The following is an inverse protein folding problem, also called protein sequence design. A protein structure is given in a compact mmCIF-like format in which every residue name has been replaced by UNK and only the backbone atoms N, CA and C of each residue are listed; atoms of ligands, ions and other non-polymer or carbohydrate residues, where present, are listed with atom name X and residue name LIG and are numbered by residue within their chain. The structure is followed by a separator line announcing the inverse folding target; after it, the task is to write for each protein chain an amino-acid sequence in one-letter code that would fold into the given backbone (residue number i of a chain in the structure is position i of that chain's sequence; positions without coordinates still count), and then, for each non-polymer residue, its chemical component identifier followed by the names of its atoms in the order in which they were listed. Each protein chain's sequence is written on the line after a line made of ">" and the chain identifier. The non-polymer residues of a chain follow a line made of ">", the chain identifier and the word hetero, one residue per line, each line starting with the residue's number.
data_IF_268892541950
#
_entry.id   IF_268892541950
#
_cell.length_a   1.000
_cell.length_b   1.000
_cell.length_c   1.000
_cell.angle_alpha   90.00
_cell.angle_beta   90.00
_cell.angle_gamma   90.00
#
_symmetry.space_group_name_H-M   'P 1'
#
loop_
_entity.id
_entity.type
_entity.pdbx_description
1 polymer ?
#
# COMPACT_ATOMS: atom_id res chain seq x y z
N UNK A 1 -49.31 -38.41 50.80
CA UNK A 1 -48.49 -38.18 49.57
C UNK A 1 -48.96 -36.71 49.10
N UNK A 2 -47.95 -36.13 49.02
CA UNK A 2 -47.54 -34.63 49.18
C UNK A 2 -48.80 -33.35 48.22
N UNK A 3 -48.41 -32.14 48.39
CA UNK A 3 -48.66 -31.10 47.82
C UNK A 3 -47.64 -30.17 48.40
N UNK A 4 -47.33 -29.51 46.73
CA UNK A 4 -46.85 -27.77 46.78
C UNK A 4 -45.51 -27.93 46.57
N UNK A 5 -45.88 -27.34 44.82
CA UNK A 5 -45.08 -25.79 44.39
C UNK A 5 -43.40 -25.28 45.48
N UNK A 6 -42.79 -25.07 44.90
CA UNK A 6 -41.82 -23.44 44.76
C UNK A 6 -40.91 -23.52 43.48
N UNK A 7 -40.90 -22.25 42.73
CA UNK A 7 -40.46 -21.89 42.26
C UNK A 7 -38.64 -21.39 42.43
N UNK A 8 -37.62 -22.29 41.46
CA UNK A 8 -36.79 -21.18 40.89
C UNK A 8 -35.84 -21.30 39.64
N UNK A 9 -36.03 -21.22 38.16
CA UNK A 9 -35.17 -19.81 38.59
C UNK A 9 -33.77 -19.69 38.64
N UNK A 10 -33.55 -19.71 37.92
CA UNK A 10 -31.72 -19.24 37.42
C UNK A 10 -31.64 -19.60 36.21
N UNK A 11 -31.92 -19.20 34.84
CA UNK A 11 -31.40 -18.57 34.24
C UNK A 11 -29.53 -18.28 34.21
N UNK A 12 -29.24 -19.35 34.00
CA UNK A 12 -27.33 -18.94 34.06
C UNK A 12 -26.94 -18.37 32.60
N UNK A 13 -27.18 -16.61 32.49
CA UNK A 13 -26.79 -15.81 31.71
C UNK A 13 -25.66 -16.28 30.70
N UNK A 14 -25.78 -17.02 29.22
CA UNK A 14 -24.30 -16.62 28.73
C UNK A 14 -23.87 -15.36 28.86
N UNK A 15 -22.44 -15.33 28.92
CA UNK A 15 -22.10 -14.03 28.55
C UNK A 15 -21.83 -13.55 27.04
N UNK A 16 -22.90 -12.62 26.33
CA UNK A 16 -23.72 -11.94 25.30
C UNK A 16 -21.81 -11.09 24.65
N UNK A 17 -21.78 -11.87 23.54
CA UNK A 17 -20.24 -11.76 22.98
C UNK A 17 -21.70 -11.67 21.37
N UNK A 18 -21.84 -9.96 21.57
CA UNK A 18 -22.24 -9.28 20.83
C UNK A 18 -21.66 -9.49 19.51
N UNK A 19 -22.28 -10.37 18.37
CA UNK A 19 -21.67 -11.19 17.28
C UNK A 19 -20.98 -9.71 16.28
N UNK A 20 -19.60 -10.01 15.97
CA UNK A 20 -18.92 -9.50 15.30
C UNK A 20 -19.37 -9.69 13.80
N UNK A 21 -20.75 -8.94 13.14
CA UNK A 21 -21.00 -9.59 11.83
C UNK A 21 -19.80 -10.04 11.03
N UNK A 22 -20.91 -11.47 10.86
CA UNK A 22 -19.35 -12.59 9.98
C UNK A 22 -18.30 -11.18 8.77
N UNK A 23 -19.33 -10.16 8.36
CA UNK A 23 -18.72 -9.63 7.33
C UNK A 23 -17.73 -8.70 7.63
N UNK A 24 -17.65 -8.30 9.01
CA UNK A 24 -16.92 -7.18 9.86
C UNK A 24 -15.68 -7.80 9.47
N UNK A 25 -15.37 -9.29 9.87
CA UNK A 25 -14.42 -10.01 10.45
C UNK A 25 -13.95 -10.43 9.18
N UNK A 26 -14.20 -11.03 8.49
CA UNK A 26 -13.94 -11.11 7.24
C UNK A 26 -13.37 -9.72 5.89
N UNK A 27 -14.18 -9.03 6.36
CA UNK A 27 -13.55 -7.30 5.71
C UNK A 27 -11.72 -7.18 6.55
N UNK A 28 -12.18 -7.29 8.03
CA UNK A 28 -10.56 -7.38 8.84
C UNK A 28 -9.67 -8.26 8.44
N UNK A 29 -10.05 -9.52 8.29
CA UNK A 29 -9.10 -10.20 7.81
C UNK A 29 -8.44 -10.25 6.30
N UNK A 30 -9.07 -9.83 5.14
CA UNK A 30 -8.49 -8.80 3.98
C UNK A 30 -8.03 -7.86 4.28
N UNK A 31 -8.15 -6.83 5.23
CA UNK A 31 -7.48 -5.96 5.32
C UNK A 31 -6.08 -6.19 6.13
N UNK A 32 -6.07 -6.89 6.85
CA UNK A 32 -4.68 -7.82 7.39
C UNK A 32 -3.90 -8.50 6.75
N UNK A 33 -4.66 -8.93 5.40
CA UNK A 33 -3.85 -10.00 4.17
C UNK A 33 -3.23 -9.40 3.28
N UNK A 34 -4.12 -8.05 2.92
CA UNK A 34 -3.38 -7.24 2.20
C UNK A 34 -2.09 -6.82 2.61
N UNK A 35 -2.79 -6.04 4.00
CA UNK A 35 -1.60 -5.28 4.68
C UNK A 35 -0.28 -6.09 4.92
N UNK A 36 -0.39 -7.39 5.21
CA UNK A 36 0.67 -8.35 4.93
C UNK A 36 1.45 -8.50 3.46
N UNK A 37 1.21 -8.73 2.66
CA UNK A 37 1.39 -9.22 1.67
C UNK A 37 2.00 -7.58 0.68
N UNK A 38 1.30 -6.65 0.69
CA UNK A 38 1.74 -5.45 0.26
C UNK A 38 2.30 -4.30 1.64
N UNK A 39 2.90 -4.72 2.59
CA UNK A 39 3.41 -3.60 3.15
C UNK A 39 3.98 -2.58 2.61
N UNK A 40 3.44 -1.01 3.04
CA UNK A 40 4.16 0.25 2.93
C UNK A 40 5.83 -0.08 2.15
N UNK A 41 6.00 0.28 1.34
CA UNK A 41 7.49 0.12 0.82
C UNK A 41 8.39 1.01 1.32
N UNK A 42 9.11 0.14 2.23
CA UNK A 42 10.20 1.04 3.53
C UNK A 42 11.16 2.01 2.25
N UNK A 43 11.94 2.77 2.97
CA UNK A 43 12.52 3.78 1.94
C UNK A 43 13.68 3.19 1.44
N UNK A 44 14.31 1.48 1.74
CA UNK A 44 15.34 0.67 1.36
C UNK A 44 14.67 -0.36 0.44
N UNK A 45 13.54 -0.42 0.04
CA UNK A 45 12.78 -1.20 -1.00
C UNK A 45 12.87 -0.11 -2.05
N UNK A 46 12.44 1.12 -1.84
CA UNK A 46 12.34 2.29 -2.85
C UNK A 46 13.76 2.19 -3.88
N UNK A 47 14.49 2.52 -3.07
CA UNK A 47 15.96 2.59 -3.58
C UNK A 47 16.52 1.27 -4.26
N UNK A 48 16.07 -0.31 -3.59
CA UNK A 48 16.33 -0.95 -4.52
C UNK A 48 15.95 -1.02 -5.69
N UNK A 49 14.47 -0.91 -5.45
CA UNK A 49 13.34 -1.28 -7.18
C UNK A 49 14.34 -0.08 -8.25
N UNK A 50 14.70 1.46 -7.81
CA UNK A 50 15.15 2.43 -8.40
C UNK A 50 16.18 2.05 -9.03
N UNK A 51 17.29 1.57 -8.33
CA UNK A 51 18.59 0.91 -8.83
C UNK A 51 18.34 -0.44 -9.75
N UNK A 52 17.59 -1.21 -9.58
CA UNK A 52 17.10 -2.26 -10.70
C UNK A 52 17.03 -1.31 -11.95
N UNK A 53 15.75 -0.90 -11.99
CA UNK A 53 15.26 0.51 -13.06
C UNK A 53 16.22 0.65 -13.53
N UNK A 54 17.55 1.68 -12.66
CA UNK A 54 18.44 2.07 -13.83
C UNK A 54 19.49 0.91 -14.42
N UNK A 55 19.98 -0.17 -13.63
CA UNK A 55 20.47 -1.29 -14.12
C UNK A 55 20.22 -2.08 -15.41
N UNK A 56 18.51 -1.79 -15.31
CA UNK A 56 17.92 -2.48 -16.58
C UNK A 56 17.87 -1.49 -17.80
N UNK A 57 17.99 -0.17 -17.20
CA UNK A 57 17.41 0.76 -18.06
C UNK A 57 16.21 0.75 -18.46
N UNK A 58 15.43 0.35 -17.58
CA UNK A 58 13.71 0.33 -17.68
C UNK A 58 13.08 1.82 -17.47
N UNK A 59 11.92 1.74 -18.24
CA UNK A 59 10.98 3.18 -18.37
C UNK A 59 10.36 2.95 -17.60
N UNK A 60 9.58 4.07 -16.54
CA UNK A 60 8.91 4.05 -16.15
C UNK A 60 7.70 5.43 -16.03
N UNK A 61 6.41 4.88 -16.11
CA UNK A 61 5.31 5.88 -16.15
C UNK A 61 4.99 6.49 -15.41
N UNK A 62 4.63 7.73 -15.49
CA UNK A 62 4.36 8.96 -14.60
C UNK A 62 4.17 8.21 -13.15
N UNK A 63 2.58 7.18 -13.47
CA UNK A 63 2.12 6.57 -12.19
C UNK A 63 3.21 5.45 -11.39
N UNK A 64 3.89 5.30 -12.37
CA UNK A 64 4.93 3.85 -11.38
C UNK A 64 5.88 4.80 -10.77
N UNK A 65 6.47 5.51 -11.11
CA UNK A 65 7.38 6.52 -10.16
C UNK A 65 6.50 7.49 -9.01
N UNK A 66 5.32 7.99 -9.06
CA UNK A 66 4.73 8.68 -8.23
C UNK A 66 4.12 7.43 -7.31
N UNK A 67 4.19 5.76 -7.61
CA UNK A 67 3.77 5.07 -6.64
C UNK A 67 5.41 4.63 -5.96
N UNK A 68 6.60 4.39 -6.37
CA UNK A 68 7.49 4.21 -5.96
C UNK A 68 7.76 5.68 -4.84
N UNK A 69 8.21 6.55 -5.32
CA UNK A 69 8.42 7.79 -4.75
C UNK A 69 7.46 8.28 -3.90
N UNK A 70 6.29 8.46 -4.21
CA UNK A 70 5.28 8.69 -3.14
C UNK A 70 4.88 10.23 -3.79
N UNK A 71 5.62 10.88 -4.82
CA UNK A 71 4.91 12.14 -4.96
C UNK A 71 5.37 11.77 -7.02
N UNK A 72 4.40 12.62 -7.78
CA UNK A 72 4.13 12.85 -9.33
C UNK A 72 5.44 13.32 -9.27
N UNK A 73 6.64 12.97 -10.40
CA UNK A 73 7.02 13.74 -11.45
C UNK A 73 6.87 14.92 -11.89
N UNK A 74 7.66 16.09 -12.01
CA UNK A 74 7.68 16.84 -12.77
C UNK A 74 9.13 17.63 -13.13
N UNK A 75 9.10 17.96 -14.12
CA UNK A 75 10.06 18.56 -15.08
C UNK A 75 10.82 19.78 -14.61
N UNK A 76 12.03 19.53 -14.94
CA UNK A 76 12.06 21.19 -13.76
C UNK A 76 12.48 22.09 -14.95
N UNK A 77 12.06 23.90 -14.92
CA UNK A 77 11.53 24.48 -15.75
C UNK A 77 12.56 24.65 -16.77
N UNK A 78 12.60 24.16 -17.95
CA UNK A 78 13.75 24.36 -19.42
C UNK A 78 14.52 22.97 -19.31
N UNK A 79 13.98 22.16 -18.52
CA UNK A 79 14.34 20.71 -18.55
C UNK A 79 14.14 19.39 -18.85
N UNK A 80 14.96 18.59 -19.34
CA UNK A 80 13.75 17.13 -19.52
C UNK A 80 13.93 16.35 -18.22
N UNK A 81 14.57 16.78 -16.94
CA UNK A 81 14.38 15.67 -15.95
C UNK A 81 13.97 16.40 -14.76
N UNK A 82 13.87 15.37 -13.83
CA UNK A 82 13.27 15.70 -12.47
C UNK A 82 14.46 15.13 -11.28
N UNK A 83 14.36 15.68 -10.37
CA UNK A 83 14.99 14.88 -9.07
C UNK A 83 14.06 15.06 -7.95
N UNK A 84 14.19 13.63 -7.41
CA UNK A 84 13.75 13.10 -6.73
C UNK A 84 14.28 12.36 -5.30
N UNK A 85 13.82 12.29 -4.34
CA UNK A 85 14.84 11.01 -3.40
C UNK A 85 16.29 10.76 -3.61
N UNK A 86 17.43 11.66 -4.26
CA UNK A 86 18.13 11.43 -4.31
C UNK A 86 18.42 10.88 -5.75
N UNK A 87 17.45 10.75 -6.61
CA UNK A 87 16.98 9.75 -8.34
C UNK A 87 17.00 10.86 -9.16
N UNK A 88 17.44 11.29 -10.22
CA UNK A 88 17.26 11.75 -11.70
C UNK A 88 16.58 10.92 -12.25
N UNK A 89 15.39 11.28 -12.68
CA UNK A 89 14.13 11.06 -13.18
C UNK A 89 13.92 11.68 -14.73
N UNK A 90 14.82 10.97 -16.16
CA UNK A 90 14.86 12.04 -17.05
C UNK A 90 13.63 11.51 -18.25
N UNK A 91 13.19 12.49 -18.66
CA UNK A 91 12.00 12.02 -19.70
C UNK A 91 12.49 11.45 -20.99
N UNK A 92 12.32 10.25 -21.61
CA UNK A 92 12.66 9.88 -22.62
C UNK A 92 11.64 9.41 -23.63
N UNK A 93 10.37 9.47 -23.33
CA UNK A 93 9.34 9.65 -24.13
C UNK A 93 7.96 9.35 -23.76
N UNK A 94 6.90 9.13 -24.76
CA UNK A 94 5.30 8.90 -23.67
C UNK A 94 4.69 7.65 -23.60
N UNK A 95 4.03 7.22 -22.89
CA UNK A 95 3.03 6.09 -23.68
C UNK A 95 1.50 7.03 -22.80
N UNK A 96 0.69 7.11 -24.30
CA UNK A 96 -0.87 7.72 -24.05
C UNK A 96 -0.14 9.33 -23.24
N UNK A 97 -1.25 9.20 -22.26
CA UNK A 97 -0.91 10.32 -21.92
C UNK A 97 0.17 10.59 -19.99
N UNK A 98 0.88 9.58 -20.27
CA UNK A 98 2.28 9.58 -19.53
C UNK A 98 3.34 9.79 -20.31
N UNK A 99 4.02 10.38 -19.36
CA UNK A 99 5.50 10.32 -19.69
C UNK A 99 6.55 9.34 -19.01
N UNK A 100 7.12 8.69 -20.21
CA UNK A 100 7.86 7.62 -19.73
C UNK A 100 9.56 8.21 -19.35
N UNK A 101 9.85 7.87 -17.78
CA UNK A 101 11.09 8.20 -17.45
C UNK A 101 12.21 6.93 -17.23
N UNK A 102 13.52 7.37 -17.82
CA UNK A 102 14.53 6.75 -17.01
C UNK A 102 15.31 7.20 -15.98
N UNK A 103 15.36 5.86 -14.94
CA UNK A 103 16.35 6.47 -13.75
C UNK A 103 17.40 6.33 -13.92
N UNK A 104 18.11 7.33 -13.28
CA UNK A 104 19.66 7.96 -13.27
C UNK A 104 19.92 8.55 -11.98
N UNK A 105 21.41 7.20 -11.36
CA UNK A 105 21.84 8.04 -10.30
C UNK A 105 22.25 9.47 -10.35
N UNK A 106 22.13 10.21 -9.32
CA UNK A 106 22.73 11.55 -9.06
C UNK A 106 24.28 11.49 -9.00
N UNK A 107 25.47 11.89 -9.90
CA UNK A 107 26.88 11.83 -9.98
C UNK A 107 27.00 13.46 -9.19
N UNK A 108 27.36 13.32 -7.80
CA UNK A 108 27.59 14.78 -7.66
C UNK A 108 29.05 14.34 -7.76
#
# INVERSE_FOLDING_TARGET
>A
TEQKKAKKGLLTEQPTVQGANAEVLLESLVGVIINNLNPPKNPLEKNRALKECEQEKWLLTTKEVEEIVGRKPRKLKGESYCIIGGWKFVAKGRSGNQTLWGVEQLKL
#
